data_IF_335047497980
#
_entry.id   IF_335047497980
#
_cell.length_a   1.000
_cell.length_b   1.000
_cell.length_c   1.000
_cell.angle_alpha   90.00
_cell.angle_beta   90.00
_cell.angle_gamma   90.00
#
_symmetry.space_group_name_H-M   'P 1'
#
loop_
_entity.id
_entity.type
_entity.pdbx_description
1 polymer ?
#
# COMPACT_ATOMS: atom_id res chain seq x y z
N UNK A 1 44.05 42.57 40.21
CA UNK A 1 42.90 41.29 40.33
C UNK A 1 42.10 41.46 38.89
N UNK A 2 42.19 40.72 38.49
CA UNK A 2 41.06 41.10 37.11
C UNK A 2 40.88 39.58 36.45
N UNK A 3 39.53 39.39 36.97
CA UNK A 3 38.60 37.80 36.65
C UNK A 3 37.92 37.94 35.46
N UNK A 4 38.71 37.28 34.39
CA UNK A 4 38.22 36.43 33.25
C UNK A 4 37.00 35.79 33.57
N UNK A 5 35.99 36.14 33.13
CA UNK A 5 34.73 35.67 33.03
C UNK A 5 34.62 34.49 31.44
N UNK A 6 35.03 33.11 31.51
CA UNK A 6 34.73 32.25 29.78
C UNK A 6 33.15 31.98 29.58
N UNK A 7 32.64 32.63 29.00
CA UNK A 7 31.60 31.96 28.08
C UNK A 7 31.75 30.51 27.59
N UNK A 8 31.27 29.36 27.70
CA UNK A 8 31.01 28.54 27.14
C UNK A 8 29.46 28.12 26.27
N UNK A 9 29.69 28.53 24.97
CA UNK A 9 28.82 28.39 23.84
C UNK A 9 28.75 26.97 23.74
N UNK A 10 27.25 26.57 24.09
CA UNK A 10 27.36 25.04 23.54
C UNK A 10 26.38 25.14 22.25
N UNK A 11 27.04 25.09 21.32
CA UNK A 11 26.24 24.25 20.00
C UNK A 11 25.72 23.70 20.04
N UNK A 12 24.33 23.35 20.51
CA UNK A 12 23.60 22.15 19.73
C UNK A 12 23.27 21.29 18.54
N UNK A 13 23.79 20.60 18.46
CA UNK A 13 24.26 20.08 16.64
C UNK A 13 22.67 19.10 16.93
N UNK A 14 21.43 20.14 16.16
CA UNK A 14 20.74 19.78 15.77
C UNK A 14 20.33 18.29 14.51
N UNK A 15 20.79 17.02 15.20
CA UNK A 15 20.56 16.29 13.48
C UNK A 15 18.86 16.05 13.96
N UNK A 16 18.14 16.57 12.57
CA UNK A 16 17.26 16.16 12.43
C UNK A 16 17.38 14.87 11.59
N UNK A 17 16.42 13.91 11.74
CA UNK A 17 15.95 12.83 10.90
C UNK A 17 15.51 13.17 9.87
N UNK A 18 15.81 13.53 8.92
CA UNK A 18 15.71 13.19 7.73
C UNK A 18 14.64 11.88 7.48
N UNK A 19 13.46 11.56 7.30
CA UNK A 19 12.79 10.78 6.72
C UNK A 19 13.06 10.36 5.39
N UNK A 20 14.30 9.91 5.53
CA UNK A 20 14.27 9.32 3.75
C UNK A 20 13.25 8.99 2.72
N UNK A 21 12.53 9.48 1.73
CA UNK A 21 11.57 8.50 1.07
C UNK A 21 12.33 7.31 0.37
N UNK A 22 12.31 6.58 0.60
CA UNK A 22 13.06 5.17 -0.73
C UNK A 22 13.42 5.76 -1.92
N UNK A 23 14.13 5.37 -2.58
CA UNK A 23 14.46 6.19 -3.94
C UNK A 23 14.12 5.02 -4.69
N UNK A 24 13.17 5.56 -5.96
CA UNK A 24 12.63 4.61 -6.56
C UNK A 24 13.85 3.71 -7.28
N UNK A 25 13.54 1.92 -7.59
CA UNK A 25 14.35 1.52 -8.63
C UNK A 25 14.76 2.09 -9.26
N UNK A 26 15.99 1.90 -10.34
CA UNK A 26 16.39 2.13 -11.12
C UNK A 26 15.65 1.60 -12.78
N UNK A 27 15.51 0.44 -12.42
CA UNK A 27 14.82 -0.13 -13.49
C UNK A 27 13.57 -1.07 -13.37
N UNK A 28 12.76 -0.98 -13.49
CA UNK A 28 11.07 -1.77 -12.97
C UNK A 28 10.83 -2.28 -14.42
N UNK A 29 10.42 -3.62 -14.40
CA UNK A 29 9.78 -4.00 -15.16
C UNK A 29 8.99 -3.80 -15.84
N UNK A 30 7.83 -3.87 -16.96
CA UNK A 30 6.59 -3.13 -16.98
C UNK A 30 5.16 -4.06 -16.78
N UNK A 31 5.51 -5.48 -16.54
CA UNK A 31 4.59 -5.98 -16.12
C UNK A 31 4.25 -6.47 -14.39
N UNK A 32 3.08 -6.12 -13.83
CA UNK A 32 3.00 -6.10 -12.71
C UNK A 32 1.57 -6.88 -12.26
N UNK A 33 1.94 -8.09 -11.17
CA UNK A 33 0.51 -8.72 -10.64
C UNK A 33 0.69 -7.75 -9.24
N UNK A 34 -0.89 -7.76 -8.71
CA UNK A 34 -1.41 -7.23 -8.17
C UNK A 34 -1.76 -7.92 -7.00
N UNK A 35 -1.25 -8.39 -5.99
CA UNK A 35 -1.95 -9.57 -4.68
C UNK A 35 -2.63 -8.88 -4.07
N UNK A 36 -3.82 -9.88 -3.77
CA UNK A 36 -4.94 -9.80 -2.88
C UNK A 36 -4.24 -9.09 -1.09
N UNK A 37 -4.26 -7.95 -0.47
CA UNK A 37 -4.01 -7.26 0.22
C UNK A 37 -3.63 -7.68 1.43
N UNK A 38 -2.44 -8.11 2.10
CA UNK A 38 -3.46 -9.33 3.62
C UNK A 38 -3.69 -7.71 4.29
N UNK A 39 -4.57 -8.63 5.32
CA UNK A 39 -5.31 -7.84 6.61
C UNK A 39 -4.79 -8.40 7.88
N UNK A 40 -4.00 -7.15 8.37
CA UNK A 40 -3.17 -7.90 9.93
C UNK A 40 -3.66 -7.32 10.84
N UNK A 41 -4.83 -6.44 10.93
CA UNK A 41 -5.79 -5.82 11.99
C UNK A 41 -6.03 -6.51 12.72
N UNK A 42 -6.80 -7.54 12.06
CA UNK A 42 -7.68 -8.48 13.16
C UNK A 42 -9.36 -8.09 12.50
N UNK A 43 -9.79 -6.94 12.10
CA UNK A 43 -10.68 -6.43 11.80
C UNK A 43 -11.24 -6.45 10.52
N UNK A 44 -12.45 -6.79 10.21
CA UNK A 44 -13.40 -7.52 8.89
C UNK A 44 -13.13 -5.74 7.84
N UNK A 45 -12.71 -4.75 8.42
CA UNK A 45 -12.51 -3.15 7.83
C UNK A 45 -13.61 -3.01 6.59
N UNK A 46 -14.39 -3.37 6.87
CA UNK A 46 -15.53 -3.27 5.69
C UNK A 46 -16.33 -2.15 5.32
N UNK A 47 -16.19 -1.79 4.23
CA UNK A 47 -16.83 -0.55 3.38
C UNK A 47 -18.21 -0.39 2.77
N UNK A 48 -18.58 -1.41 2.34
CA UNK A 48 -19.85 -1.49 1.76
C UNK A 48 -20.43 -3.02 1.78
N UNK A 49 -21.83 -3.60 1.94
CA UNK A 49 -22.77 -4.44 2.04
C UNK A 49 -23.11 -4.92 3.47
N UNK A 50 -22.54 -4.33 4.58
CA UNK A 50 -22.30 -4.54 5.54
C UNK A 50 -24.42 -4.06 6.22
N UNK A 51 -25.21 -3.72 5.19
CA UNK A 51 -26.39 -3.24 5.47
C UNK A 51 -27.32 -4.35 5.75
N UNK A 52 -28.18 -5.08 7.08
CA UNK A 52 -29.18 -5.58 7.29
C UNK A 52 -29.75 -6.24 6.35
N UNK A 53 -30.36 -5.35 5.35
CA UNK A 53 -31.32 -5.16 4.36
C UNK A 53 -30.41 -6.36 3.11
N UNK A 54 -29.01 -5.49 2.79
CA UNK A 54 -27.87 -6.11 1.84
C UNK A 54 -27.59 -7.85 2.16
N UNK A 55 -27.61 -8.45 3.62
CA UNK A 55 -27.51 -9.19 3.77
C UNK A 55 -28.05 -10.24 3.22
N UNK A 56 -29.91 -9.75 3.52
CA UNK A 56 -30.98 -10.39 3.18
C UNK A 56 -31.15 -10.88 1.92
N UNK A 57 -31.72 -9.86 0.78
CA UNK A 57 -31.92 -9.57 -0.42
C UNK A 57 -31.18 -9.72 -1.70
N UNK A 58 -29.71 -9.86 -1.87
CA UNK A 58 -28.82 -9.37 -2.51
C UNK A 58 -27.51 -10.66 -2.61
N UNK A 59 -27.00 -11.56 -1.50
CA UNK A 59 -25.86 -11.66 -1.36
C UNK A 59 -24.71 -11.09 -1.83
N UNK A 60 -25.08 -9.68 -1.64
CA UNK A 60 -24.02 -8.82 -1.89
C UNK A 60 -22.29 -8.92 -0.84
N UNK A 61 -21.84 -9.06 -1.84
CA UNK A 61 -20.15 -9.41 -1.29
C UNK A 61 -19.81 -8.50 -0.62
N UNK A 62 -19.46 -8.66 0.87
CA UNK A 62 -18.84 -7.34 1.10
C UNK A 62 -17.60 -7.20 1.01
N UNK A 63 -17.34 -5.60 0.24
CA UNK A 63 -16.28 -4.34 0.13
C UNK A 63 -15.74 -4.71 1.15
N UNK A 64 -14.56 -4.66 1.41
CA UNK A 64 -13.27 -4.08 2.28
C UNK A 64 -12.45 -3.25 1.86
N UNK A 65 -11.68 -2.81 2.73
CA UNK A 65 -10.39 -1.83 2.54
C UNK A 65 -9.38 -2.60 1.71
N UNK A 66 -9.05 -3.84 1.61
CA UNK A 66 -8.39 -4.49 1.16
C UNK A 66 -8.77 -4.98 0.06
N UNK A 67 -10.23 -4.75 -0.67
CA UNK A 67 -10.48 -4.63 -2.02
C UNK A 67 -10.02 -3.59 -2.42
N UNK A 68 -10.78 -2.59 -2.02
CA UNK A 68 -10.31 -1.05 -2.53
C UNK A 68 -9.07 -0.77 -2.53
N UNK A 69 -8.44 -1.39 -1.65
CA UNK A 69 -6.52 -1.21 -1.98
C UNK A 69 -5.85 -1.78 -3.23
N UNK A 70 -6.81 -3.22 -3.22
CA UNK A 70 -6.41 -3.65 -4.71
C UNK A 70 -6.88 -2.99 -5.83
N UNK A 71 -7.81 -2.84 -6.05
CA UNK A 71 -8.72 -1.93 -6.80
C UNK A 71 -7.74 -0.65 -7.08
N UNK A 72 -7.25 0.44 -6.72
CA UNK A 72 -6.75 1.23 -6.55
C UNK A 72 -5.45 1.25 -7.09
N UNK A 73 -4.59 0.06 -6.38
CA UNK A 73 -3.57 -0.24 -6.50
C UNK A 73 -3.22 -0.42 -8.15
N UNK A 74 -4.03 -1.07 -8.68
CA UNK A 74 -3.76 -1.34 -10.08
C UNK A 74 -4.15 -0.67 -11.23
N UNK A 75 -5.10 0.40 -10.75
CA UNK A 75 -5.47 1.81 -11.17
C UNK A 75 -4.11 2.88 -11.24
N UNK A 76 -3.62 3.16 -10.11
CA UNK A 76 -2.45 3.84 -10.42
C UNK A 76 -1.77 3.33 -11.03
N UNK A 77 -0.87 1.74 -10.78
CA UNK A 77 -0.06 1.20 -11.74
C UNK A 77 -0.39 1.45 -12.70
N UNK A 78 -1.41 1.15 -13.58
CA UNK A 78 -2.10 1.54 -15.21
C UNK A 78 -1.53 2.89 -15.32
N UNK A 79 -2.18 3.91 -14.84
CA UNK A 79 -2.28 5.62 -14.76
C UNK A 79 -0.30 5.31 -14.92
N UNK A 80 0.68 4.78 -14.15
CA UNK A 80 1.77 5.31 -14.33
C UNK A 80 2.50 3.87 -15.43
N UNK A 81 1.78 4.04 -16.33
CA UNK A 81 2.18 2.93 -17.42
C UNK A 81 2.63 1.47 -17.06
N UNK A 82 2.24 1.11 -16.16
CA UNK A 82 2.19 -0.47 -16.18
C UNK A 82 1.44 -1.40 -16.87
N UNK A 83 1.63 -2.73 -17.40
CA UNK A 83 0.78 -3.49 -17.79
C UNK A 83 0.83 -4.31 -16.34
N UNK A 84 -0.66 -4.40 -15.97
CA UNK A 84 -1.32 -4.94 -15.07
C UNK A 84 -1.89 -6.52 -15.23
N UNK A 85 -1.13 -7.21 -14.47
CA UNK A 85 -2.29 -8.57 -14.76
C UNK A 85 -3.27 -8.72 -14.36
N UNK A 86 -4.00 -9.29 -15.02
CA UNK A 86 -5.43 -9.49 -14.91
C UNK A 86 -5.87 -10.33 -13.63
N UNK A 87 -6.90 -9.81 -12.89
CA UNK A 87 -7.00 -10.09 -11.34
C UNK A 87 -7.28 -11.55 -11.30
N UNK A 88 -8.67 -11.98 -12.72
CA UNK A 88 -8.92 -13.91 -12.45
C UNK A 88 -7.48 -14.38 -12.96
N UNK A 89 -6.49 -13.98 -13.79
CA UNK A 89 -4.93 -14.72 -14.32
C UNK A 89 -4.71 -14.86 -12.77
N UNK A 90 -4.42 -13.49 -11.62
CA UNK A 90 -4.06 -13.49 -10.21
C UNK A 90 -4.33 -14.38 -9.28
N UNK A 91 -5.76 -14.41 -9.44
CA UNK A 91 -7.05 -15.05 -8.78
C UNK A 91 -6.82 -16.62 -8.76
N UNK A 92 -6.67 -17.02 -10.13
CA UNK A 92 -6.36 -18.54 -10.55
C UNK A 92 -5.06 -18.90 -9.74
N UNK A 93 -3.74 -17.93 -10.27
CA UNK A 93 -2.27 -18.79 -9.52
C UNK A 93 -2.35 -18.55 -8.20
N UNK A 94 -3.12 -17.55 -6.99
CA UNK A 94 -3.24 -17.89 -6.36
C UNK A 94 -3.81 -18.89 -5.24
N UNK A 95 -4.90 -19.57 -6.43
CA UNK A 95 -5.65 -20.56 -6.17
C UNK A 95 -6.84 -20.05 -4.70
N UNK A 96 -7.08 -18.82 -5.22
CA UNK A 96 -7.88 -17.98 -3.52
C UNK A 96 -6.97 -17.92 -2.69
N UNK A 97 -6.13 -18.27 -1.72
CA UNK A 97 -5.41 -17.94 -1.41
C UNK A 97 -4.71 -16.55 -1.37
N UNK A 98 -5.01 -15.81 0.19
CA UNK A 98 -4.16 -14.67 0.41
C UNK A 98 -3.09 -14.57 1.06
N UNK A 99 -1.68 -14.37 -0.02
CA UNK A 99 -0.08 -14.35 0.96
C UNK A 99 -0.09 -13.14 2.19
N UNK A 100 0.34 -14.27 3.14
CA UNK A 100 0.57 -14.07 4.97
C UNK A 100 1.49 -12.91 5.10
N UNK A 101 2.70 -12.83 3.85
CA UNK A 101 3.87 -12.36 4.30
C UNK A 101 5.02 -12.58 3.04
N UNK A 102 5.80 -11.54 2.89
CA UNK A 102 6.70 -11.30 2.07
C UNK A 102 7.05 -12.93 1.20
N UNK A 103 7.63 -13.96 1.53
CA UNK A 103 8.26 -14.95 1.68
C UNK A 103 6.95 -15.78 1.09
N UNK A 104 5.52 -16.27 1.31
CA UNK A 104 4.81 -16.30 1.35
C UNK A 104 3.89 -16.11 -0.10
N UNK A 105 3.84 -14.91 -0.86
CA UNK A 105 3.78 -13.84 -1.49
C UNK A 105 4.51 -14.44 -2.50
N UNK A 106 6.01 -14.78 -2.60
CA UNK A 106 6.97 -15.31 -3.84
C UNK A 106 6.27 -16.58 -3.93
N UNK A 107 6.35 -17.49 -2.51
CA UNK A 107 5.80 -18.93 -2.96
C UNK A 107 4.85 -18.93 -3.81
N UNK A 108 3.69 -18.57 -3.13
CA UNK A 108 2.19 -18.39 -4.14
C UNK A 108 2.33 -18.17 -5.37
N UNK A 109 3.02 -17.00 -5.72
CA UNK A 109 3.37 -16.47 -7.34
C UNK A 109 4.22 -17.25 -8.08
N UNK A 110 5.07 -17.61 -7.55
CA UNK A 110 6.05 -18.93 -8.20
C UNK A 110 5.43 -20.24 -8.75
N UNK A 111 4.70 -21.01 -7.56
CA UNK A 111 3.81 -22.14 -8.18
C UNK A 111 2.70 -21.82 -8.67
N UNK A 112 2.51 -20.47 -8.42
CA UNK A 112 0.80 -20.10 -9.62
C UNK A 112 1.51 -19.68 -11.24
N UNK A 113 2.70 -19.73 -11.28
CA UNK A 113 2.96 -19.09 -12.69
C UNK A 113 3.77 -17.76 -12.93
N UNK A 114 3.28 -16.88 -12.17
CA UNK A 114 3.17 -15.59 -12.21
C UNK A 114 5.05 -15.22 -12.37
N UNK A 115 5.10 -14.74 -13.65
CA UNK A 115 6.59 -14.62 -13.99
C UNK A 115 6.76 -13.04 -13.89
N UNK A 116 5.34 -12.12 -13.79
CA UNK A 116 5.66 -10.62 -13.94
C UNK A 116 5.96 -10.28 -12.00
N UNK A 117 6.61 -9.12 -11.63
CA UNK A 117 6.66 -8.43 -10.63
C UNK A 117 5.68 -8.15 -9.93
N UNK A 118 5.61 -8.71 -8.63
CA UNK A 118 4.14 -9.11 -7.39
C UNK A 118 4.19 -7.70 -6.85
N UNK A 119 3.42 -6.80 -6.87
CA UNK A 119 3.10 -6.13 -5.78
C UNK A 119 2.52 -6.68 -4.04
N UNK A 120 2.74 -6.94 -3.30
CA UNK A 120 2.41 -7.01 -1.89
C UNK A 120 2.27 -6.23 -1.37
N UNK A 121 0.87 -5.62 -0.62
CA UNK A 121 0.41 -5.00 0.27
C UNK A 121 0.13 -5.79 1.72
N UNK A 122 0.22 -4.39 2.79
CA UNK A 122 0.16 -5.00 4.51
C UNK A 122 -0.92 -4.57 4.90
N UNK A 123 -1.62 -4.08 5.36
CA UNK A 123 -2.39 -3.72 6.52
C UNK A 123 -2.15 -3.87 7.59
N UNK A 124 -1.60 -2.84 8.56
CA UNK A 124 -1.38 -3.11 9.73
C UNK A 124 -1.71 -2.80 10.83
N UNK A 125 -2.28 -1.34 10.48
CA UNK A 125 -3.37 -0.40 11.05
C UNK A 125 -4.27 0.21 10.13
N UNK A 126 -5.98 0.17 11.13
CA UNK A 126 -6.95 0.91 10.13
C UNK A 126 -7.74 1.24 11.25
N UNK A 127 -7.76 2.61 11.54
CA UNK A 127 -8.11 3.17 12.80
C UNK A 127 -9.00 4.73 12.55
N UNK A 128 -10.50 4.88 12.55
CA UNK A 128 -10.89 6.25 12.54
C UNK A 128 -10.71 6.80 13.61
N UNK A 129 -10.42 7.97 14.18
CA UNK A 129 -10.88 8.57 14.60
C UNK A 129 -12.12 8.79 15.84
N UNK A 130 -12.74 8.65 14.73
CA UNK A 130 -14.32 8.56 15.90
C UNK A 130 -15.10 7.86 14.85
N UNK A 131 -16.37 6.85 15.58
CA UNK A 131 -17.18 5.96 14.73
C UNK A 131 -18.35 7.00 14.41
N UNK A 132 -18.05 7.83 14.80
CA UNK A 132 -19.18 8.88 13.49
C UNK A 132 -18.79 10.24 13.04
N UNK A 133 -18.93 10.70 11.58
CA UNK A 133 -18.10 12.15 11.43
C UNK A 133 -16.35 11.89 11.77
N UNK A 134 -16.15 10.76 10.86
CA UNK A 134 -14.34 11.38 11.25
C UNK A 134 -13.64 11.33 10.19
N UNK A 135 -12.90 12.44 11.07
CA UNK A 135 -12.35 13.67 10.17
C UNK A 135 -10.66 12.94 9.73
N UNK A 136 -10.23 11.81 10.19
CA UNK A 136 -9.24 11.36 9.46
C UNK A 136 -9.36 9.44 10.10
N UNK A 137 -8.20 8.80 9.16
CA UNK A 137 -8.04 7.12 9.32
C UNK A 137 -6.50 7.43 9.89
N UNK A 138 -6.20 6.32 10.88
CA UNK A 138 -4.67 6.50 11.12
C UNK A 138 -4.72 4.79 10.35
N UNK A 139 -3.90 5.42 9.60
CA UNK A 139 -3.58 4.32 8.52
C UNK A 139 -1.91 3.54 8.72
N UNK A 140 -1.89 2.26 9.09
CA UNK A 140 -0.43 1.74 8.80
C UNK A 140 -0.34 0.62 7.55
N UNK A 141 0.10 1.16 6.85
CA UNK A 141 0.27 0.57 5.12
C UNK A 141 1.82 -0.07 5.12
N UNK A 142 1.98 -1.41 4.29
CA UNK A 142 3.60 -1.78 3.36
C UNK A 142 3.10 -2.40 2.55
N UNK A 143 3.54 -1.50 1.86
CA UNK A 143 3.90 -2.26 0.46
C UNK A 143 5.10 -3.05 -0.40
N UNK A 144 5.44 -3.57 -1.01
CA UNK A 144 6.60 -4.34 -1.01
C UNK A 144 6.50 -4.56 -2.98
N UNK A 145 7.27 -4.53 -3.74
CA UNK A 145 7.82 -5.37 -5.22
C UNK A 145 8.78 -5.94 -5.03
N UNK A 146 8.13 -7.18 -5.30
CA UNK A 146 9.44 -8.42 -5.41
C UNK A 146 9.17 -9.31 -6.71
N UNK A 147 9.95 -9.53 -6.96
CA UNK A 147 10.53 -10.33 -8.27
C UNK A 147 10.42 -12.05 -7.76
N UNK A 148 9.37 -12.70 -8.14
CA UNK A 148 8.93 -14.03 -7.74
C UNK A 148 9.94 -14.93 -8.01
N UNK A 149 11.01 -14.57 -9.09
CA UNK A 149 11.54 -15.77 -9.76
C UNK A 149 12.93 -15.83 -8.87
N UNK A 150 13.54 -14.65 -8.35
CA UNK A 150 14.36 -14.28 -7.74
C UNK A 150 14.50 -14.05 -5.88
N UNK A 151 12.74 -14.19 -5.53
CA UNK A 151 12.22 -13.37 -3.91
C UNK A 151 12.92 -12.34 -3.66
N UNK A 152 13.87 -11.26 -4.62
CA UNK A 152 14.20 -9.95 -4.21
C UNK A 152 12.82 -8.89 -4.24
N UNK A 153 12.69 -8.48 -3.22
CA UNK A 153 12.67 -7.34 -2.95
C UNK A 153 13.06 -5.64 -4.17
N UNK A 154 12.60 -5.07 -5.00
CA UNK A 154 12.59 -4.70 -5.60
C UNK A 154 12.62 -2.77 -5.68
N UNK A 155 11.34 -3.33 -4.93
CA UNK A 155 10.77 -2.09 -3.96
C UNK A 155 10.03 -2.03 -2.55
N UNK A 156 10.53 -1.28 -2.06
CA UNK A 156 9.19 -0.76 -0.69
C UNK A 156 9.00 0.59 -0.58
N UNK A 157 7.91 0.70 0.16
CA UNK A 157 7.70 1.61 0.85
C UNK A 157 6.82 1.06 2.18
N UNK A 158 7.75 1.65 3.13
CA UNK A 158 6.50 1.25 5.06
C UNK A 158 6.42 2.32 5.80
N UNK A 159 4.81 2.68 5.38
CA UNK A 159 4.20 3.66 6.04
C UNK A 159 3.92 3.12 7.97
N UNK A 160 4.57 4.05 8.72
CA UNK A 160 4.39 3.96 9.97
C UNK A 160 2.72 4.47 10.69
N UNK A 161 2.12 3.84 11.10
CA UNK A 161 0.82 4.49 11.56
C UNK A 161 0.31 6.39 11.53
N UNK A 162 0.12 6.68 10.81
CA UNK A 162 -0.46 8.54 11.00
C UNK A 162 -1.54 8.57 10.15
N UNK A 163 -1.75 9.42 10.23
CA UNK A 163 -3.11 10.14 9.92
C UNK A 163 -3.43 10.26 8.54
N UNK A 164 -4.71 10.07 7.96
CA UNK A 164 -4.47 10.62 6.69
C UNK A 164 -5.90 11.37 6.47
N UNK A 165 -6.24 12.38 6.34
CA UNK A 165 -7.19 13.68 6.74
C UNK A 165 -8.22 12.64 5.90
N UNK A 166 -10.05 12.36 6.06
CA UNK A 166 -10.96 12.37 5.50
C UNK A 166 -11.82 12.96 5.60
N UNK A 167 -11.80 14.22 5.21
CA UNK A 167 -12.68 15.81 5.43
C UNK A 167 -14.16 16.04 4.51
N UNK A 168 -15.02 15.83 5.46
CA UNK A 168 -16.33 15.75 4.72
C UNK A 168 -17.02 14.02 4.95
N UNK A 169 -16.53 13.35 5.42
CA UNK A 169 -16.84 11.81 5.57
C UNK A 169 -17.60 11.68 6.71
N UNK A 170 -18.91 11.45 6.49
CA UNK A 170 -20.41 11.19 7.44
C UNK A 170 -20.26 9.74 8.38
N UNK A 171 -19.98 9.03 7.81
CA UNK A 171 -19.52 7.54 7.63
C UNK A 171 -18.15 6.99 7.72
N UNK A 172 -18.13 5.92 8.64
CA UNK A 172 -16.59 5.13 8.84
C UNK A 172 -16.34 4.54 7.62
N UNK A 173 -17.39 3.91 7.36
CA UNK A 173 -17.12 2.94 5.62
C UNK A 173 -16.61 4.21 4.44
N UNK A 174 -17.09 5.24 4.30
CA UNK A 174 -16.59 6.09 3.24
C UNK A 174 -15.51 6.49 3.49
N UNK A 175 -15.00 7.04 5.01
CA UNK A 175 -13.82 7.36 5.18
C UNK A 175 -12.68 6.36 5.06
N UNK A 176 -13.21 4.97 5.16
CA UNK A 176 -11.87 4.13 5.07
C UNK A 176 -11.94 3.92 3.64
N UNK A 177 -12.68 3.72 2.66
CA UNK A 177 -12.60 4.00 0.74
C UNK A 177 -12.14 5.63 0.89
N UNK A 178 -12.08 6.48 1.75
CA UNK A 178 -10.99 7.66 0.78
C UNK A 178 -9.68 7.60 1.18
N UNK A 179 -9.62 7.15 2.65
CA UNK A 179 -8.59 6.52 2.79
C UNK A 179 -7.15 5.44 2.56
N UNK A 180 -7.99 5.01 2.20
CA UNK A 180 -7.48 3.73 1.00
C UNK A 180 -7.07 3.77 -0.42
N UNK A 181 -7.82 5.25 -1.17
CA UNK A 181 -7.40 5.95 -2.51
C UNK A 181 -6.59 6.52 -2.24
N UNK A 182 -6.42 7.21 -1.21
CA UNK A 182 -5.31 8.30 -0.58
C UNK A 182 -4.15 7.93 -0.21
N UNK A 183 -3.89 7.13 0.32
CA UNK A 183 -2.94 6.41 0.70
C UNK A 183 -2.09 5.30 -0.54
N UNK A 184 -2.96 4.97 -1.27
CA UNK A 184 -2.23 4.06 -2.32
C UNK A 184 -1.57 4.75 -3.43
N UNK A 185 -2.60 5.90 -3.54
CA UNK A 185 -1.87 6.69 -5.00
C UNK A 185 -0.48 7.54 -4.61
N UNK A 186 -0.76 8.00 -2.88
CA UNK A 186 0.35 8.80 -2.60
C UNK A 186 2.17 7.11 -2.33
N UNK A 187 1.51 6.27 -2.27
CA UNK A 187 2.48 5.16 -1.89
C UNK A 187 2.89 4.73 -3.29
N UNK A 188 1.98 4.84 -4.54
CA UNK A 188 2.99 4.23 -5.51
C UNK A 188 3.15 5.25 -6.48
N UNK A 189 3.06 6.42 -6.69
CA UNK A 189 3.29 7.63 -7.21
C UNK A 189 4.42 8.13 -7.59
N UNK A 190 5.66 7.30 -7.25
CA UNK A 190 7.21 7.30 -7.56
C UNK A 190 7.45 6.43 -8.44
N UNK A 191 6.57 5.25 -8.60
CA UNK A 191 6.34 4.00 -9.24
C UNK A 191 6.34 4.35 -10.64
N UNK A 192 7.72 3.96 -11.94
CA UNK A 192 7.21 4.47 -12.78
C UNK A 192 7.98 2.80 -13.63
N UNK A 193 7.31 2.37 -14.52
CA UNK A 193 8.05 1.44 -15.84
C UNK A 193 9.36 1.73 -16.08
N UNK A 194 10.44 1.29 -16.87
CA UNK A 194 11.53 1.52 -17.20
C UNK A 194 11.23 2.21 -18.47
N UNK A 195 11.87 3.08 -19.33
CA UNK A 195 11.12 3.52 -20.78
C UNK A 195 11.19 2.39 -21.65
N UNK A 196 10.74 1.97 -22.83
CA UNK A 196 11.16 0.81 -23.77
C UNK A 196 12.40 1.04 -24.09
N UNK A 197 13.17 0.04 -24.50
CA UNK A 197 14.58 0.49 -24.98
C UNK A 197 14.29 0.90 -26.41
N UNK A 198 14.79 2.28 -27.00
CA UNK A 198 15.04 3.01 -27.86
C UNK A 198 15.91 1.94 -28.47
N UNK A 199 15.39 1.15 -29.78
CA UNK A 199 16.17 0.65 -31.16
C UNK A 199 16.89 1.42 -31.81
N UNK A 200 18.09 1.66 -31.47
CA UNK A 200 18.96 2.73 -32.25
C UNK A 200 19.04 2.21 -33.82
N UNK A 201 18.39 2.85 -34.51
CA UNK A 201 18.23 2.35 -36.08
C UNK A 201 19.59 1.91 -36.56
#
# INVERSE_FOLDING_TARGET
MRRARACLVVLGCLTGCASSAPAPPAHLGRAIAVLPPNNRTGDPLVVAGAGLIDRYLRHAERVTVADVLLSEARLQLEENGFEVADRHRVETALNGRVPESPDSAVELASHGGLTDLVLYLEIRRWEPDAPMHPTFVIVGLAARLIDPSTGTVVWQDDRRPAPVPTPGELMVQSAYDTAARKVVAEMLAPLQPEPPATSKP
#
